data_IF_820501281320
#
_entry.id   IF_820501281320
#
_cell.length_a   1.000
_cell.length_b   1.000
_cell.length_c   1.000
_cell.angle_alpha   90.00
_cell.angle_beta   90.00
_cell.angle_gamma   90.00
#
_symmetry.space_group_name_H-M   'P 1'
#
loop_
_entity.id
_entity.type
_entity.pdbx_description
1 polymer ?
#
# COMPACT_ATOMS: atom_id res chain seq x y z
N UNK A 1 -4.35 8.72 -14.96
CA UNK A 1 -4.12 7.71 -14.00
C UNK A 1 -2.97 7.93 -13.15
N UNK A 2 -2.53 7.90 -11.93
CA UNK A 2 -0.96 7.62 -10.94
C UNK A 2 -1.42 5.86 -11.45
N UNK A 3 0.21 5.45 -11.63
CA UNK A 3 0.30 4.12 -11.68
C UNK A 3 0.74 3.16 -10.71
N UNK A 4 0.81 2.57 -9.76
CA UNK A 4 0.93 1.83 -9.37
C UNK A 4 2.43 1.77 -9.46
N UNK A 5 3.26 2.28 -10.14
CA UNK A 5 4.66 2.10 -10.08
C UNK A 5 5.20 3.57 -9.66
N UNK A 6 4.25 4.86 -10.34
CA UNK A 6 4.74 6.19 -9.37
C UNK A 6 3.94 6.08 -7.89
N UNK A 7 3.10 5.10 -7.76
CA UNK A 7 2.95 5.58 -6.29
C UNK A 7 3.81 4.80 -5.31
N UNK A 8 4.39 3.81 -6.00
CA UNK A 8 5.65 2.94 -5.15
C UNK A 8 7.23 4.09 -5.24
N UNK A 9 7.20 4.75 -6.44
CA UNK A 9 8.44 5.44 -5.92
C UNK A 9 8.16 6.88 -5.25
N UNK A 10 6.94 7.08 -5.30
CA UNK A 10 6.63 8.28 -4.12
C UNK A 10 6.64 8.02 -2.79
N UNK A 11 6.46 6.75 -2.58
CA UNK A 11 6.19 6.04 -0.81
C UNK A 11 7.79 5.69 -0.77
N UNK A 12 8.85 5.45 -1.25
CA UNK A 12 10.06 5.30 -1.37
C UNK A 12 10.53 6.36 -1.16
N UNK A 13 10.52 7.60 -1.97
CA UNK A 13 10.77 8.92 -1.43
C UNK A 13 10.38 9.51 -0.54
N UNK A 14 9.45 9.34 0.33
CA UNK A 14 8.80 9.77 1.82
C UNK A 14 9.59 8.60 2.40
N UNK A 15 9.60 7.76 2.23
CA UNK A 15 10.45 6.80 3.27
C UNK A 15 11.48 6.71 3.67
N UNK A 16 12.25 7.20 2.83
CA UNK A 16 13.86 7.93 2.47
C UNK A 16 14.30 9.24 3.45
N UNK A 17 13.02 9.88 3.44
CA UNK A 17 12.98 11.47 4.12
C UNK A 17 12.47 10.50 5.92
N UNK A 18 11.07 9.79 5.92
CA UNK A 18 10.93 9.58 7.22
C UNK A 18 10.64 7.85 7.39
N UNK A 19 11.57 7.11 7.49
CA UNK A 19 11.46 5.64 7.52
C UNK A 19 10.90 5.21 8.73
N UNK A 20 10.10 5.98 9.57
CA UNK A 20 8.99 5.37 10.49
C UNK A 20 7.81 5.30 10.35
N UNK A 21 7.32 6.02 8.62
CA UNK A 21 6.03 6.12 8.75
C UNK A 21 5.29 5.25 7.88
N UNK A 22 4.08 4.98 9.20
CA UNK A 22 3.16 3.95 8.77
C UNK A 22 2.52 3.61 7.26
N UNK A 23 2.63 3.01 6.51
CA UNK A 23 2.03 3.07 5.09
C UNK A 23 0.27 2.14 5.11
N UNK A 24 -0.40 3.34 5.23
CA UNK A 24 -1.74 2.64 5.10
C UNK A 24 -2.55 2.51 3.80
N UNK A 25 -2.92 1.06 2.89
CA UNK A 25 -3.43 0.48 2.20
C UNK A 25 -5.26 0.53 2.49
N UNK A 26 -5.59 1.58 1.59
CA UNK A 26 -7.12 1.94 1.72
C UNK A 26 -7.78 0.35 0.78
N UNK A 27 -8.67 -0.43 0.96
CA UNK A 27 -9.02 -1.39 -0.01
C UNK A 27 -10.91 -0.93 -0.18
N UNK A 28 -11.50 -1.14 -1.12
CA UNK A 28 -12.86 -1.63 -1.06
C UNK A 28 -13.19 -3.12 -1.00
N UNK A 29 -14.02 -2.81 -0.11
CA UNK A 29 -14.82 -4.16 0.56
C UNK A 29 -15.18 -5.47 -0.76
N UNK A 30 -15.22 -4.10 -2.06
CA UNK A 30 -15.53 -5.38 -3.63
C UNK A 30 -14.54 -6.10 -4.01
N UNK A 31 -12.98 -5.29 -2.84
CA UNK A 31 -11.63 -5.86 -3.85
C UNK A 31 -11.27 -6.90 -3.40
N UNK A 32 -11.31 -8.30 -4.48
CA UNK A 32 -11.07 -9.20 -4.48
C UNK A 32 -9.57 -9.73 -3.46
N UNK A 33 -9.81 -10.55 -2.63
CA UNK A 33 -8.57 -10.92 -1.70
C UNK A 33 -7.41 -11.21 -2.21
N UNK A 34 -7.23 -11.50 -3.76
CA UNK A 34 -6.25 -11.84 -4.50
C UNK A 34 -5.77 -10.66 -4.85
N UNK A 35 -6.20 -9.33 -5.22
CA UNK A 35 -5.87 -8.27 -5.53
C UNK A 35 -4.95 -7.58 -4.03
N UNK A 36 -5.15 -7.67 -2.79
CA UNK A 36 -4.63 -7.32 -1.82
C UNK A 36 -3.31 -8.14 -1.64
N UNK A 37 -3.80 -9.07 -1.62
CA UNK A 37 -2.26 -10.08 -1.24
C UNK A 37 -0.92 -9.73 -2.60
N UNK A 38 -1.52 -9.27 -3.76
CA UNK A 38 -1.06 -8.87 -4.67
C UNK A 38 0.29 -7.91 -4.47
N UNK A 39 -0.94 -7.18 -4.23
CA UNK A 39 -0.29 -5.56 -3.20
C UNK A 39 0.14 -5.43 -2.09
N UNK A 40 -0.07 -6.76 -1.33
CA UNK A 40 1.13 -6.25 -0.24
C UNK A 40 2.46 -7.21 -0.44
N UNK A 41 2.19 -8.37 -1.95
CA UNK A 41 4.17 -8.56 -2.18
C UNK A 41 4.66 -7.45 -2.69
N UNK A 42 3.72 -7.12 -3.80
CA UNK A 42 4.58 -5.71 -4.16
C UNK A 42 4.93 -4.83 -3.09
N UNK A 43 4.40 -4.23 -1.84
CA UNK A 43 4.85 -3.49 -1.25
C UNK A 43 5.93 -4.11 -0.30
N UNK A 44 6.17 -5.33 0.33
CA UNK A 44 6.94 -5.92 0.68
C UNK A 44 8.06 -6.17 0.17
N UNK A 45 8.12 -6.40 -0.95
CA UNK A 45 9.52 -5.94 -2.43
C UNK A 45 10.38 -4.77 -2.23
N UNK A 46 9.14 -3.63 -2.06
CA UNK A 46 9.60 -2.68 -1.79
C UNK A 46 10.33 -1.73 -0.80
N UNK A 47 10.30 -3.05 0.04
CA UNK A 47 10.77 -2.61 1.54
C UNK A 47 10.33 -1.89 2.77
N UNK A 48 8.41 -2.10 2.28
CA UNK A 48 7.34 -1.44 3.01
C UNK A 48 6.92 -2.50 4.37
N UNK A 49 7.08 -3.01 5.03
CA UNK A 49 7.15 -4.24 6.14
C UNK A 49 5.51 -4.17 7.01
N UNK A 50 5.55 -2.60 7.27
CA UNK A 50 4.40 -2.01 8.41
C UNK A 50 3.54 -1.69 7.04
N UNK A 51 2.11 -2.57 6.60
CA UNK A 51 1.21 -2.16 5.75
C UNK A 51 0.49 -2.45 6.37
N UNK A 52 -0.73 -1.13 6.97
CA UNK A 52 -1.98 -1.52 7.54
C UNK A 52 -2.94 -2.07 6.34
N UNK A 53 -4.43 -2.50 6.31
CA UNK A 53 -5.03 -2.80 5.94
C UNK A 53 -6.55 -1.84 6.64
N UNK A 54 -6.46 -0.81 5.55
CA UNK A 54 -8.05 0.05 6.01
C UNK A 54 -8.98 -0.51 5.39
N UNK A 55 -10.22 -1.26 5.85
CA UNK A 55 -11.23 -1.84 4.60
C UNK A 55 -12.21 -0.78 5.63
N UNK A 56 -12.73 0.65 4.39
CA UNK A 56 -13.86 0.71 4.97
C UNK A 56 -15.14 0.33 4.48
N UNK A 57 -15.71 -0.39 5.65
CA UNK A 57 -16.82 -0.79 5.50
C UNK A 57 -17.94 0.26 5.40
N UNK A 58 -18.57 0.44 4.15
CA UNK A 58 -19.33 1.08 4.05
C UNK A 58 -20.69 0.60 4.35
N UNK A 59 -21.16 0.47 5.21
CA UNK A 59 -22.59 -0.04 6.06
C UNK A 59 -23.95 1.03 5.11
#
# INVERSE_FOLDING_TARGET
>A
GLSLQDVIVRVKAERSIKPDSPVAVGGDAATPYADVVMLLDELSRAGIPKVGLMTDIRE
#
